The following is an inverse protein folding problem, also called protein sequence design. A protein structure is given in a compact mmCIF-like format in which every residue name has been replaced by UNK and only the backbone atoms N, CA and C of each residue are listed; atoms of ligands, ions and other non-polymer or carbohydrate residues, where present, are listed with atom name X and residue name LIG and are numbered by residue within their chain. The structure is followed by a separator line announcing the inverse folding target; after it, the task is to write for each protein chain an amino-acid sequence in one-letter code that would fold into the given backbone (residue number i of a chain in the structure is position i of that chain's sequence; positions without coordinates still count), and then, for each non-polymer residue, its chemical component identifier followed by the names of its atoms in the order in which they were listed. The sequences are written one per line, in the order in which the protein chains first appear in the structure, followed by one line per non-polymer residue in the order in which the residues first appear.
data_IF_385858512517
#
_entry.id   IF_385858512517
#
_cell.length_a   1.000
_cell.length_b   1.000
_cell.length_c   1.000
_cell.angle_alpha   90.00
_cell.angle_beta   90.00
_cell.angle_gamma   90.00
#
_symmetry.space_group_name_H-M   'P 1'
#
loop_
_entity.id
_entity.type
_entity.pdbx_description
1 polymer ?
#
# COMPACT_ATOMS: atom_id res chain seq x y z
N UNK A 1 1.57 49.68 46.22
CA UNK A 1 2.38 49.57 45.33
C UNK A 1 1.69 48.22 43.91
N UNK A 2 1.29 48.81 42.69
CA UNK A 2 0.46 47.75 41.81
C UNK A 2 1.99 47.21 41.49
N UNK A 3 1.36 45.84 41.09
CA UNK A 3 2.42 44.86 39.76
C UNK A 3 1.44 43.66 39.62
N UNK A 4 0.21 43.56 39.06
CA UNK A 4 0.36 42.69 37.96
C UNK A 4 -0.04 41.40 37.91
N UNK A 5 -1.30 40.51 37.80
CA UNK A 5 -1.83 39.07 37.49
C UNK A 5 -1.54 38.88 35.97
N UNK A 6 -0.45 38.13 35.46
CA UNK A 6 -0.13 38.29 34.38
C UNK A 6 -1.10 37.04 33.75
N UNK A 7 -2.42 37.73 33.00
CA UNK A 7 -3.38 36.49 32.80
C UNK A 7 -3.04 36.07 31.51
N UNK A 8 -1.81 34.73 30.75
CA UNK A 8 -1.49 34.11 29.56
C UNK A 8 -2.94 33.54 29.51
N UNK A 9 -3.82 33.88 28.64
CA UNK A 9 -4.52 33.64 27.38
C UNK A 9 -3.80 32.69 26.50
N UNK A 10 -3.81 31.51 26.98
CA UNK A 10 -3.92 30.31 25.77
C UNK A 10 -4.64 30.35 24.76
N UNK A 11 -4.07 31.34 23.80
CA UNK A 11 -4.90 31.18 22.55
C UNK A 11 -4.36 29.54 21.33
N UNK A 12 -5.26 28.87 22.00
CA UNK A 12 -4.66 27.43 21.07
C UNK A 12 -5.59 27.62 19.65
N UNK A 13 -4.87 28.28 18.28
CA UNK A 13 -5.87 28.15 17.61
C UNK A 13 -5.97 26.55 16.84
N UNK A 14 -6.83 26.02 17.34
CA UNK A 14 -7.11 24.83 16.71
C UNK A 14 -7.10 24.81 14.86
N UNK A 15 -5.88 24.89 14.14
CA UNK A 15 -6.38 24.60 12.76
C UNK A 15 -6.90 23.16 12.30
N UNK A 16 -8.11 22.93 11.93
CA UNK A 16 -9.08 22.36 11.19
C UNK A 16 -8.50 22.89 10.17
N UNK A 17 -7.44 21.87 9.49
CA UNK A 17 -6.89 21.54 8.21
C UNK A 17 -8.27 20.51 7.57
N UNK A 18 -9.08 21.09 6.91
CA UNK A 18 -9.94 20.33 6.11
C UNK A 18 -8.93 19.79 4.82
N UNK A 19 -8.02 19.77 5.12
CA UNK A 19 -7.41 18.65 3.58
C UNK A 19 -7.59 17.05 4.16
N UNK A 20 -8.31 16.81 2.89
CA UNK A 20 -8.67 15.51 2.56
C UNK A 20 -6.80 14.45 2.59
N UNK A 21 -6.42 14.35 3.04
CA UNK A 21 -5.33 13.64 3.49
C UNK A 21 -5.78 12.05 3.59
N UNK A 22 -5.10 11.48 2.24
CA UNK A 22 -5.58 10.02 3.37
C UNK A 22 -4.72 9.81 4.42
N UNK A 23 -5.12 8.69 4.76
CA UNK A 23 -4.83 8.48 6.07
C UNK A 23 -3.21 7.83 6.18
N UNK A 24 -2.49 8.01 7.22
CA UNK A 24 -1.07 7.47 6.86
C UNK A 24 -1.15 5.91 7.08
N UNK A 25 -0.73 5.76 5.97
CA UNK A 25 -0.94 4.02 5.21
C UNK A 25 0.06 3.24 6.42
N UNK A 26 -0.32 2.73 7.55
CA UNK A 26 0.62 1.53 8.33
C UNK A 26 1.34 0.14 7.51
N UNK A 27 2.24 1.17 6.70
CA UNK A 27 2.75 0.18 6.08
C UNK A 27 4.18 -0.64 6.54
N UNK A 28 4.21 -2.10 7.02
CA UNK A 28 5.18 -2.89 7.61
C UNK A 28 5.94 -3.52 6.28
N UNK A 29 7.46 -3.20 6.06
CA UNK A 29 8.18 -3.73 5.17
C UNK A 29 9.08 -4.95 5.70
N UNK A 30 9.62 -5.70 5.66
CA UNK A 30 10.62 -6.59 6.30
C UNK A 30 11.52 -7.09 4.79
N UNK A 31 12.27 -7.07 5.15
CA UNK A 31 13.41 -8.10 3.89
C UNK A 31 14.16 -9.32 4.21
N UNK A 32 13.77 -10.66 3.50
CA UNK A 32 14.29 -11.72 3.52
C UNK A 32 15.73 -11.65 2.68
N UNK A 33 16.93 -12.26 2.91
CA UNK A 33 17.74 -12.49 2.47
C UNK A 33 17.42 -13.60 1.30
N UNK A 34 17.62 -13.07 0.06
CA UNK A 34 17.62 -14.91 -1.00
C UNK A 34 18.97 -15.31 -1.65
N UNK A 35 20.29 -14.40 -1.53
CA UNK A 35 21.72 -14.73 -1.60
C UNK A 35 22.48 -13.05 -0.62
N UNK A 36 23.82 -13.14 -0.79
CA UNK A 36 24.61 -12.20 -0.05
C UNK A 36 24.39 -10.93 -0.99
N UNK A 37 23.60 -10.87 -1.90
CA UNK A 37 24.08 -9.32 -2.87
C UNK A 37 22.32 -8.88 -3.09
N UNK A 38 21.17 -9.78 -2.98
CA UNK A 38 19.80 -9.54 -3.01
C UNK A 38 18.97 -10.22 -2.07
N UNK A 39 17.68 -9.09 -1.69
CA UNK A 39 16.84 -9.63 -0.89
C UNK A 39 15.56 -9.36 -1.45
N UNK A 40 14.65 -10.60 -0.78
CA UNK A 40 12.88 -9.93 -1.13
C UNK A 40 12.23 -9.25 0.20
N UNK A 41 12.26 -8.21 -0.39
CA UNK A 41 11.84 -6.78 0.31
C UNK A 41 9.76 -7.28 0.07
N UNK A 42 9.40 -7.25 1.24
CA UNK A 42 7.87 -7.67 1.41
C UNK A 42 7.37 -6.50 2.02
N UNK A 43 6.42 -5.56 1.45
CA UNK A 43 5.80 -4.43 2.19
C UNK A 43 4.11 -4.74 2.47
N UNK A 44 3.74 -5.27 3.45
CA UNK A 44 2.14 -5.24 4.05
C UNK A 44 1.76 -3.84 3.92
N UNK A 45 0.04 -3.66 3.23
CA UNK A 45 -0.71 -2.71 3.55
C UNK A 45 -2.28 -2.52 3.67
N UNK A 46 -2.61 -2.18 4.08
CA UNK A 46 -3.83 -2.16 4.57
C UNK A 46 -4.87 -1.56 3.07
N UNK A 47 -5.40 -1.80 2.16
CA UNK A 47 -6.66 -1.83 1.26
C UNK A 47 -7.97 -1.83 1.56
N UNK A 48 -8.91 0.03 1.55
CA UNK A 48 -10.26 -0.04 1.99
C UNK A 48 -10.64 0.42 1.01
N UNK A 49 -12.18 -0.69 0.59
CA UNK A 49 -13.10 0.19 -0.80
C UNK A 49 -13.97 0.40 -0.06
N UNK A 50 -14.21 1.64 -0.40
CA UNK A 50 -15.75 2.03 -0.01
C UNK A 50 -17.00 1.19 -0.47
N UNK A 51 -17.84 1.23 0.08
CA UNK A 51 -19.23 0.72 -0.15
C UNK A 51 -20.04 1.54 -1.72
N UNK A 52 -19.65 2.68 -1.92
CA UNK A 52 -20.11 3.59 -2.59
C UNK A 52 -19.17 3.99 -3.71
N UNK A 53 -17.98 3.10 -3.96
CA UNK A 53 -16.99 3.38 -5.30
C UNK A 53 -17.75 3.50 -6.28
N UNK A 54 -17.82 4.18 -7.17
CA UNK A 54 -18.22 4.37 -8.73
C UNK A 54 -17.24 3.67 -9.55
N UNK A 55 -15.91 3.96 -9.19
CA UNK A 55 -14.66 4.11 -10.14
C UNK A 55 -14.77 2.05 -10.34
N UNK A 56 -14.22 1.78 -11.52
CA UNK A 56 -14.24 0.54 -12.01
C UNK A 56 -13.00 -0.59 -11.84
N UNK A 57 -11.92 0.71 -11.38
CA UNK A 57 -11.06 -0.19 -11.44
C UNK A 57 -10.18 0.87 -9.80
N UNK A 58 -9.13 -0.27 -9.17
CA UNK A 58 -7.88 0.44 -8.63
C UNK A 58 -6.72 -0.26 -9.18
N UNK A 59 -5.82 0.56 -8.13
CA UNK A 59 -4.56 0.26 -8.14
C UNK A 59 -3.51 0.24 -7.49
N UNK A 60 -2.50 -0.41 -7.49
CA UNK A 60 -1.08 -0.75 -6.61
C UNK A 60 -0.12 0.10 -7.35
N UNK A 61 0.58 0.65 -6.75
CA UNK A 61 2.03 1.82 -7.08
C UNK A 61 2.73 1.64 -6.54
N UNK A 62 4.17 2.20 -6.83
CA UNK A 62 5.34 2.44 -5.69
C UNK A 62 6.27 3.08 -6.79
N UNK A 63 7.82 2.70 -5.77
CA UNK A 63 8.63 2.74 -6.35
C UNK A 63 9.80 2.17 -5.57
N UNK A 64 11.03 1.37 -6.11
CA UNK A 64 11.74 0.81 -5.48
C UNK A 64 13.13 1.38 -5.08
N UNK A 65 13.40 1.74 -4.19
CA UNK A 65 14.76 1.72 -4.00
C UNK A 65 16.00 0.83 -4.37
N UNK A 66 16.74 0.89 -5.31
CA UNK A 66 17.70 -0.09 -5.74
C UNK A 66 16.97 -1.48 -6.12
N UNK A 67 15.93 -1.54 -7.22
CA UNK A 67 15.39 -2.61 -8.02
C UNK A 67 16.60 -3.72 -8.18
N UNK A 68 16.36 -4.76 -8.33
CA UNK A 68 17.20 -5.75 -9.29
C UNK A 68 16.84 -6.07 -10.90
N UNK A 69 17.25 -5.87 -12.26
CA UNK A 69 16.28 -5.77 -13.24
C UNK A 69 16.09 -7.11 -13.07
N UNK A 70 15.17 -6.83 -14.20
CA UNK A 70 14.03 -8.42 -14.79
C UNK A 70 13.44 -8.86 -13.56
N UNK A 71 12.91 -8.45 -12.56
CA UNK A 71 12.03 -9.52 -11.22
C UNK A 71 10.94 -8.23 -11.76
N UNK A 72 9.85 -8.55 -11.64
CA UNK A 72 8.50 -8.27 -11.37
C UNK A 72 8.29 -8.03 -10.17
N UNK A 73 7.27 -6.93 -9.86
CA UNK A 73 6.67 -6.56 -8.28
C UNK A 73 5.67 -8.16 -8.27
N UNK A 74 5.66 -8.66 -7.30
CA UNK A 74 4.21 -9.27 -6.86
C UNK A 74 3.32 -9.13 -6.12
N UNK A 75 2.33 -9.17 -6.31
CA UNK A 75 0.81 -8.08 -5.44
C UNK A 75 -0.14 -9.93 -5.29
N UNK A 76 -0.22 -9.72 -4.00
CA UNK A 76 -1.23 -10.41 -3.32
C UNK A 76 -2.03 -9.74 -2.23
N UNK A 77 -3.61 -10.20 -2.83
CA UNK A 77 -4.65 -8.94 -1.91
C UNK A 77 -5.01 -10.51 -1.26
N UNK A 78 -5.71 -10.13 -0.17
CA UNK A 78 -6.33 -11.12 1.07
C UNK A 78 -7.30 -10.21 1.49
N UNK A 79 -9.09 -10.98 1.28
CA UNK A 79 -9.32 -10.90 2.01
C UNK A 79 -9.45 -11.07 3.89
N UNK A 80 -10.10 -9.43 4.74
CA UNK A 80 -9.91 -9.63 5.96
C UNK A 80 -10.84 -10.30 6.64
N UNK A 81 -11.94 -10.63 5.65
CA UNK A 81 -13.68 -10.42 6.49
C UNK A 81 -13.92 -11.91 6.09
N UNK A 82 -13.75 -13.26 5.39
CA UNK A 82 -13.56 -14.40 5.37
C UNK A 82 -12.48 -15.77 5.35
N UNK A 83 -13.14 -16.48 6.40
CA UNK A 83 -12.64 -17.44 7.09
C UNK A 83 -13.54 -18.57 6.35
N UNK A 84 -13.07 -18.85 5.07
CA UNK A 84 -13.14 -20.11 4.30
C UNK A 84 -12.79 -21.46 5.05
N UNK A 85 -13.64 -22.45 5.51
CA UNK A 85 -13.33 -23.67 6.05
C UNK A 85 -12.81 -24.65 4.82
N UNK A 86 -11.56 -25.26 5.15
CA UNK A 86 -10.73 -25.74 4.18
C UNK A 86 -9.92 -25.16 3.50
N UNK A 87 -9.71 -23.43 3.64
CA UNK A 87 -8.84 -22.78 2.98
C UNK A 87 -8.70 -21.42 3.73
N UNK A 88 -8.42 -21.64 5.02
CA UNK A 88 -8.10 -20.36 5.77
C UNK A 88 -7.39 -19.22 5.58
N UNK A 89 -7.86 -18.17 5.00
CA UNK A 89 -6.93 -16.84 4.46
C UNK A 89 -6.54 -17.05 3.56
N UNK A 90 -7.01 -17.55 2.11
CA UNK A 90 -6.74 -17.58 0.93
C UNK A 90 -6.84 -16.14 0.09
N UNK A 91 -5.74 -15.90 -0.45
CA UNK A 91 -5.36 -14.63 -1.25
C UNK A 91 -6.27 -14.84 -2.61
N UNK A 92 -7.37 -14.02 -2.57
CA UNK A 92 -8.61 -13.73 -3.13
C UNK A 92 -7.79 -12.61 -4.77
N UNK A 93 -6.58 -12.28 -4.65
CA UNK A 93 -6.65 -11.86 -6.02
C UNK A 93 -4.83 -12.36 -5.47
N UNK A 94 -4.25 -12.47 -7.29
CA UNK A 94 -2.33 -12.57 -7.20
C UNK A 94 -2.39 -12.28 -8.85
N UNK A 95 -1.06 -10.87 -8.69
CA UNK A 95 -0.96 -10.27 -9.87
C UNK A 95 0.73 -9.98 -10.10
N UNK A 96 0.87 -9.94 -11.17
CA UNK A 96 2.63 -9.24 -11.49
C UNK A 96 2.53 -8.18 -12.22
N UNK A 97 3.51 -7.32 -12.00
CA UNK A 97 3.79 -6.33 -12.66
C UNK A 97 5.39 -5.95 -12.96
N UNK A 98 5.37 -5.39 -14.02
CA UNK A 98 7.17 -4.57 -14.61
C UNK A 98 7.15 -3.61 -13.74
N UNK A 99 8.83 -3.78 -13.37
CA UNK A 99 9.51 -2.52 -13.18
C UNK A 99 10.15 -1.65 -14.14
N UNK A 100 9.93 -0.40 -14.10
CA UNK A 100 10.68 0.57 -14.49
C UNK A 100 11.38 0.48 -14.80
N UNK A 101 12.36 1.21 -15.34
CA UNK A 101 14.40 1.75 -15.91
C UNK A 101 14.35 2.67 -14.24
N UNK A 102 13.28 3.42 -13.92
CA UNK A 102 13.64 4.55 -12.72
C UNK A 102 13.30 3.65 -11.34
N UNK A 103 12.84 2.49 -11.48
CA UNK A 103 11.92 1.19 -10.20
C UNK A 103 10.58 1.91 -9.81
N UNK A 104 9.81 2.26 -11.10
CA UNK A 104 8.28 2.74 -10.96
C UNK A 104 7.84 1.79 -11.28
N UNK A 105 6.46 1.29 -10.60
CA UNK A 105 5.95 0.14 -10.89
C UNK A 105 4.10 0.71 -10.63
N UNK A 106 3.19 -0.17 -11.64
CA UNK A 106 1.59 -0.03 -11.63
C UNK A 106 1.15 -1.39 -11.93
N UNK A 107 -0.19 -1.35 -10.74
CA UNK A 107 -0.72 -2.47 -11.14
C UNK A 107 -2.23 -2.51 -11.68
N UNK A 108 -2.93 -2.40 -12.76
CA UNK A 108 -4.41 -1.49 -12.25
C UNK A 108 -5.46 -3.15 -12.75
N UNK A 109 -6.31 -2.84 -11.45
CA UNK A 109 -7.38 -3.89 -11.51
C UNK A 109 -8.63 -3.71 -10.84
N UNK A 110 -9.60 -4.43 -12.27
CA UNK A 110 -10.94 -4.51 -12.00
C UNK A 110 -11.62 -4.31 -10.32
N UNK A 111 -12.51 -3.28 -10.04
CA UNK A 111 -13.37 -3.57 -8.72
C UNK A 111 -14.55 -3.92 -8.92
N UNK A 112 -15.27 -3.34 -9.91
CA UNK A 112 -16.46 -3.61 -10.32
C UNK A 112 -15.94 -4.55 -11.69
N UNK A 113 -17.41 -5.40 -11.48
CA UNK A 113 -18.22 -5.87 -12.95
C UNK A 113 -18.97 -5.27 -13.53
N UNK A 114 -19.24 -5.29 -15.15
CA UNK A 114 -20.16 -4.45 -15.86
C UNK A 114 -20.18 -5.02 -17.01
N UNK A 115 -21.84 -5.70 -16.60
CA UNK A 115 -22.41 -6.73 -17.43
C UNK A 115 -23.85 -6.60 -17.64
N UNK A 116 -24.13 -6.39 -19.16
CA UNK A 116 -25.68 -5.74 -19.72
C UNK A 116 -26.41 -4.68 -18.59
N UNK A 117 -25.37 -4.12 -17.87
CA UNK A 117 -26.19 -2.76 -17.64
C UNK A 117 -25.95 -3.09 -15.57
N UNK A 118 -26.24 -4.75 -15.84
CA UNK A 118 -25.70 -4.69 -14.22
C UNK A 118 -24.46 -3.95 -13.85
N UNK A 119 -24.03 -4.17 -12.52
CA UNK A 119 -22.96 -3.50 -12.04
C UNK A 119 -22.85 -4.58 -10.68
N UNK A 120 -22.01 -5.04 -10.71
CA UNK A 120 -21.40 -5.73 -9.77
C UNK A 120 -20.34 -5.37 -8.82
N UNK A 121 -19.97 -5.07 -7.38
CA UNK A 121 -18.66 -5.45 -6.80
C UNK A 121 -17.66 -6.41 -7.01
N UNK A 122 -16.76 -6.70 -7.22
CA UNK A 122 -15.24 -8.08 -7.22
C UNK A 122 -14.67 -7.45 -5.93
N UNK A 123 -15.11 -6.32 -5.62
CA UNK A 123 -14.08 -5.96 -4.37
C UNK A 123 -15.13 -5.14 -3.38
N UNK A 124 -14.78 -5.39 -2.01
CA UNK A 124 -15.97 -4.34 -1.74
C UNK A 124 -15.24 -4.36 0.26
N UNK A 125 -15.10 -3.57 1.00
CA UNK A 125 -14.56 -3.41 2.27
C UNK A 125 -13.00 -3.33 2.37
N UNK A 126 -12.21 -4.43 3.66
CA UNK A 126 -11.23 -3.99 4.22
C UNK A 126 -10.10 -5.43 3.03
N UNK A 127 -9.33 -5.25 2.67
CA UNK A 127 -7.99 -5.85 2.41
C UNK A 127 -6.44 -5.86 3.05
N UNK A 128 -6.04 -7.00 3.23
CA UNK A 128 -4.20 -6.83 3.19
C UNK A 128 -3.52 -7.25 1.92
N UNK A 129 -2.88 -6.35 1.70
CA UNK A 129 -1.91 -6.69 0.29
C UNK A 129 -0.50 -6.66 0.31
N UNK A 130 -0.61 -7.50 0.11
CA UNK A 130 1.37 -7.78 -0.25
C UNK A 130 1.68 -7.84 -1.11
N UNK A 131 3.04 -6.80 -0.82
CA UNK A 131 3.50 -6.55 -2.04
C UNK A 131 5.07 -7.11 -1.76
N UNK A 132 5.42 -8.07 -3.28
CA UNK A 132 6.91 -8.36 -3.16
C UNK A 132 7.90 -7.77 -4.13
N UNK A 133 9.17 -7.34 -3.75
CA UNK A 133 9.88 -6.70 -4.54
C UNK A 133 11.50 -7.77 -4.35
N UNK A 134 12.21 -7.46 -5.58
CA UNK A 134 13.79 -8.07 -5.37
C UNK A 134 14.47 -7.05 -5.42
N UNK A 135 14.98 -6.60 -4.35
CA UNK A 135 16.11 -5.98 -4.33
C UNK A 135 17.70 -5.64 -3.83
N UNK A 136 18.24 -4.91 -4.42
CA UNK A 136 19.94 -5.18 -3.63
C UNK A 136 20.66 -4.88 -2.28
N UNK A 137 20.88 -5.78 -1.25
CA UNK A 137 20.76 -5.49 -0.28
C UNK A 137 21.91 -4.26 -0.11
N UNK A 138 23.10 -4.50 -0.57
CA UNK A 138 24.61 -3.70 -0.67
C UNK A 138 24.69 -2.33 -1.82
N UNK A 139 23.42 -1.70 -2.04
CA UNK A 139 23.66 -1.09 -3.47
C UNK A 139 24.69 0.07 -3.58
N UNK A 140 25.59 0.63 -2.50
CA UNK A 140 26.37 1.21 -2.65
C UNK A 140 28.13 0.53 -2.75
N UNK A 141 28.06 -0.24 -2.42
CA UNK A 141 29.50 -1.00 -2.66
C UNK A 141 30.62 -0.96 -3.44
N UNK A 142 30.30 -0.73 -4.82
CA UNK A 142 30.88 -0.29 -6.05
C UNK A 142 31.79 0.94 -5.59
N UNK A 143 31.47 1.62 -4.74
CA UNK A 143 32.48 3.06 -4.60
C UNK A 143 33.78 2.73 -3.96
N UNK A 144 34.80 2.05 -3.93
CA UNK A 144 36.05 2.02 -3.55
C UNK A 144 37.12 2.29 -4.73
#
# INVERSE_FOLDING_TARGET
MFASIIASILFTTVLTNTNSFAEPINSQTEITPINSSIGLEKTTIQMHISENNKLPWGFVEGKIANHVASHPVIIQIFDNDEIIPGNSIGAVHFAQTVVNEDGSYEYKFRVLDSNNGKITKIFDGNYTVKIFKVVYLHPNLDVI
#
